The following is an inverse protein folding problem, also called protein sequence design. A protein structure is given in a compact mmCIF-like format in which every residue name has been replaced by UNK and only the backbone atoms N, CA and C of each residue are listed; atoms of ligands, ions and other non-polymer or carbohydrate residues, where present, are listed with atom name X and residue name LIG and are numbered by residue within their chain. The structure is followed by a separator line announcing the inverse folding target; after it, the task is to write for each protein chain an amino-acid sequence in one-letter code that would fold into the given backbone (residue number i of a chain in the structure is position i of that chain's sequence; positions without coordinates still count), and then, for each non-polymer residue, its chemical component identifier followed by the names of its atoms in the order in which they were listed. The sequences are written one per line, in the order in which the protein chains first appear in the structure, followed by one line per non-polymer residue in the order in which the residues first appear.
data_IF_401713426355
#
_entry.id   IF_401713426355
#
_cell.length_a   1.000
_cell.length_b   1.000
_cell.length_c   1.000
_cell.angle_alpha   90.00
_cell.angle_beta   90.00
_cell.angle_gamma   90.00
#
_symmetry.space_group_name_H-M   'P 1'
#
loop_
_entity.id
_entity.type
_entity.pdbx_description
1 polymer ?
#
# COMPACT_ATOMS: atom_id res chain seq x y z
N UNK A 1 11.84 -8.91 -1.52
CA UNK A 1 12.11 -7.18 -2.12
C UNK A 1 13.65 -6.94 -1.61
N UNK A 2 14.24 -5.93 -2.21
CA UNK A 2 15.75 -5.71 -1.73
C UNK A 2 15.55 -3.70 -1.63
N UNK A 3 15.81 -3.41 -0.60
CA UNK A 3 16.11 -1.92 -0.04
C UNK A 3 17.36 -1.41 0.31
N UNK A 4 18.45 -1.33 -1.63
CA UNK A 4 19.37 -0.36 -1.13
C UNK A 4 20.54 -1.78 -1.44
N UNK A 5 19.75 -3.22 -1.51
CA UNK A 5 20.55 -3.84 -1.94
C UNK A 5 20.71 -4.99 -0.78
N UNK A 6 19.49 -4.89 0.22
CA UNK A 6 19.81 -5.59 1.69
C UNK A 6 18.05 -5.92 1.40
N UNK A 7 17.84 -7.02 1.89
CA UNK A 7 16.92 -7.98 2.11
C UNK A 7 15.41 -7.36 2.89
N UNK A 8 14.45 -7.16 2.29
CA UNK A 8 13.52 -6.95 3.16
C UNK A 8 12.50 -7.71 3.42
N UNK A 9 12.09 -8.01 4.78
CA UNK A 9 11.34 -8.71 5.19
C UNK A 9 10.32 -8.52 5.07
N UNK A 10 10.17 -7.16 5.43
CA UNK A 10 8.61 -6.18 5.88
C UNK A 10 8.89 -4.84 6.50
N UNK A 11 7.29 -3.91 6.56
CA UNK A 11 7.66 -2.88 7.00
C UNK A 11 6.63 -2.52 8.03
N UNK A 12 6.69 -1.42 8.97
CA UNK A 12 5.66 -0.85 9.70
C UNK A 12 5.26 0.14 9.56
N UNK A 13 4.05 0.96 9.44
CA UNK A 13 3.65 2.06 9.04
C UNK A 13 2.78 2.83 9.89
N UNK A 14 2.94 4.04 10.33
CA UNK A 14 2.21 4.58 11.37
C UNK A 14 2.41 6.10 11.30
N UNK A 15 1.05 7.37 11.38
CA UNK A 15 0.98 8.55 11.37
C UNK A 15 2.15 8.80 12.72
N UNK A 16 2.55 9.94 12.91
CA UNK A 16 3.03 10.69 13.70
C UNK A 16 3.15 12.12 13.32
N UNK A 17 3.39 12.82 14.43
CA UNK A 17 3.61 14.21 14.75
C UNK A 17 4.58 14.64 15.40
N UNK A 18 5.49 15.38 14.14
CA UNK A 18 6.17 16.20 15.26
C UNK A 18 5.61 17.24 16.05
N UNK A 19 6.55 17.55 17.08
CA UNK A 19 6.54 18.08 18.19
C UNK A 19 7.19 19.45 18.13
N UNK A 20 8.37 19.34 17.46
CA UNK A 20 9.38 20.50 17.02
C UNK A 20 8.86 21.15 15.99
N UNK A 21 8.66 20.91 15.00
CA UNK A 21 8.02 21.15 13.69
C UNK A 21 6.77 21.89 13.23
N UNK A 22 6.05 21.01 14.18
CA UNK A 22 4.08 20.57 14.08
C UNK A 22 3.98 20.10 12.43
N UNK A 23 4.75 19.48 12.21
CA UNK A 23 4.42 18.43 10.72
C UNK A 23 3.87 17.44 11.39
N UNK A 24 3.00 16.70 10.27
CA UNK A 24 2.29 15.50 9.79
C UNK A 24 3.10 14.36 9.03
N UNK A 25 3.22 13.69 9.42
CA UNK A 25 4.51 12.35 8.84
C UNK A 25 3.77 11.00 8.87
N UNK A 26 3.62 10.53 7.43
CA UNK A 26 3.73 8.86 7.40
C UNK A 26 5.06 8.29 8.19
N UNK A 27 5.49 7.67 8.95
CA UNK A 27 6.51 6.83 9.09
C UNK A 27 6.87 5.62 8.49
N UNK A 28 7.66 4.85 8.05
CA UNK A 28 7.80 3.35 7.67
C UNK A 28 8.95 3.00 8.29
N UNK A 29 8.88 2.15 9.50
CA UNK A 29 10.08 1.24 9.76
C UNK A 29 9.97 0.26 8.67
N UNK A 30 11.14 0.22 8.34
CA UNK A 30 11.59 -1.09 7.06
C UNK A 30 12.47 -2.40 8.38
N UNK A 31 12.08 -3.50 7.91
CA UNK A 31 12.76 -4.44 8.55
C UNK A 31 13.58 -4.71 7.52
N UNK A 32 14.68 -4.68 7.44
CA UNK A 32 15.73 -5.23 6.98
C UNK A 32 16.64 -6.62 7.60
N UNK A 33 17.27 -7.50 6.87
CA UNK A 33 17.70 -8.38 7.19
C UNK A 33 19.38 -8.08 8.41
N UNK A 34 19.60 -6.69 8.26
CA UNK A 34 21.12 -6.33 9.18
C UNK A 34 20.26 -5.11 9.67
N UNK A 35 19.29 -4.57 9.57
CA UNK A 35 18.84 -3.04 10.40
C UNK A 35 17.84 -3.04 10.18
N UNK A 36 17.07 -2.13 11.28
CA UNK A 36 15.41 -0.97 11.44
C UNK A 36 15.71 -0.15 10.60
N UNK A 37 15.24 0.18 9.90
CA UNK A 37 15.38 1.43 8.67
C UNK A 37 14.02 2.64 8.96
N UNK A 38 14.54 3.72 9.60
CA UNK A 38 12.95 4.89 9.62
C UNK A 38 12.92 5.62 8.22
N UNK A 39 11.86 5.18 7.90
CA UNK A 39 11.73 6.89 6.84
C UNK A 39 10.51 7.45 6.65
N UNK A 40 10.62 8.74 7.44
CA UNK A 40 9.72 9.84 7.75
C UNK A 40 8.99 10.57 6.57
N UNK A 41 8.27 10.09 6.04
CA UNK A 41 7.65 11.18 4.72
C UNK A 41 6.71 12.08 5.30
N UNK A 42 7.06 12.91 5.25
CA UNK A 42 6.28 14.64 5.44
C UNK A 42 5.14 14.47 4.55
N UNK A 43 4.00 14.59 5.09
CA UNK A 43 2.58 14.74 4.44
C UNK A 43 2.48 16.22 4.41
N UNK A 44 2.13 16.81 3.08
CA UNK A 44 1.90 18.01 3.05
C UNK A 44 1.58 18.38 1.28
N UNK A 45 1.50 19.71 0.99
CA UNK A 45 1.15 20.26 -0.40
C UNK A 45 1.93 19.62 -1.40
N UNK A 46 2.88 18.49 -1.30
CA UNK A 46 3.21 18.15 -2.52
C UNK A 46 3.18 16.57 -2.78
N UNK A 47 4.44 16.32 -4.22
CA UNK A 47 3.99 14.73 -4.52
C UNK A 47 4.54 14.17 -3.46
N UNK A 48 4.48 12.68 -3.65
CA UNK A 48 5.38 11.85 -3.34
C UNK A 48 6.99 12.06 -3.77
N UNK A 49 7.25 12.02 -5.12
CA UNK A 49 8.49 12.36 -5.09
C UNK A 49 9.16 12.95 -4.44
N UNK A 50 8.62 14.80 -4.36
CA UNK A 50 9.17 15.42 -3.32
C UNK A 50 9.06 14.87 -2.00
N UNK A 51 8.47 14.57 -1.36
CA UNK A 51 7.93 13.91 0.20
C UNK A 51 9.50 13.05 0.11
N UNK A 52 9.74 12.78 -0.30
CA UNK A 52 10.59 11.61 -0.63
C UNK A 52 12.19 12.46 -0.74
N UNK A 53 12.33 12.94 -2.08
CA UNK A 53 13.48 13.92 -1.95
C UNK A 53 13.75 14.87 -0.55
N UNK A 54 12.67 15.17 0.32
CA UNK A 54 12.86 16.17 1.39
C UNK A 54 13.67 14.80 2.50
N UNK A 55 12.88 13.39 2.43
CA UNK A 55 13.61 12.41 3.50
C UNK A 55 15.23 12.34 3.16
N UNK A 56 15.46 12.40 1.80
CA UNK A 56 16.92 12.14 1.05
C UNK A 56 17.94 13.50 1.80
N UNK A 57 17.14 14.51 1.82
CA UNK A 57 17.83 15.17 2.25
C UNK A 57 17.73 15.70 3.78
N UNK A 58 17.06 15.83 4.46
CA UNK A 58 17.08 15.95 5.94
C UNK A 58 18.09 14.58 6.23
N UNK A 59 17.73 13.34 5.72
CA UNK A 59 18.87 12.10 6.10
C UNK A 59 20.43 12.58 5.94
N UNK A 60 21.17 13.20 4.98
CA UNK A 60 22.45 13.77 4.47
C UNK A 60 23.01 15.02 5.66
N UNK A 61 21.63 15.61 5.89
CA UNK A 61 22.02 16.89 6.87
C UNK A 61 22.42 15.92 7.98
N UNK A 62 21.14 15.48 8.94
CA UNK A 62 21.72 14.24 9.51
C UNK A 62 22.91 13.44 9.76
N UNK A 63 23.09 12.69 9.11
CA UNK A 63 24.35 12.19 8.83
C UNK A 63 25.75 13.45 9.55
N UNK A 64 25.52 14.04 8.60
CA UNK A 64 26.44 15.22 8.28
C UNK A 64 26.59 15.85 9.66
N UNK A 65 26.04 16.07 10.67
CA UNK A 65 25.55 16.97 12.18
C UNK A 65 26.47 16.13 12.88
N UNK A 66 26.02 14.26 12.70
CA UNK A 66 26.56 13.41 13.83
C UNK A 66 27.38 12.49 13.17
N UNK A 67 28.62 13.40 12.32
CA UNK A 67 29.62 12.44 11.76
C UNK A 67 29.59 11.44 11.02
N UNK A 68 27.94 10.97 10.77
CA UNK A 68 27.62 9.31 10.15
C UNK A 68 28.08 9.55 9.15
N UNK A 69 28.90 8.35 8.46
CA UNK A 69 28.55 8.13 6.68
C UNK A 69 27.46 7.31 6.93
N UNK A 70 26.77 8.56 5.98
CA UNK A 70 25.75 7.41 5.04
C UNK A 70 26.32 6.57 4.59
N UNK A 71 25.20 5.37 4.62
CA UNK A 71 25.69 4.19 3.69
C UNK A 71 25.86 4.61 2.18
N UNK A 72 27.19 4.81 1.87
CA UNK A 72 26.93 5.99 0.54
C UNK A 72 26.68 5.34 -0.57
N UNK A 73 26.49 4.39 -0.80
CA UNK A 73 26.10 3.72 -1.92
C UNK A 73 24.32 4.10 -3.11
N UNK A 74 23.41 4.76 -2.07
CA UNK A 74 22.50 5.45 -2.07
C UNK A 74 22.43 6.28 -3.61
N UNK A 75 23.85 6.64 -4.07
CA UNK A 75 23.72 7.29 -5.16
C UNK A 75 23.70 6.23 -6.67
N UNK A 76 24.29 5.20 -6.39
CA UNK A 76 23.96 4.29 -7.66
C UNK A 76 23.57 3.57 -8.07
N UNK A 77 22.32 3.29 -7.12
CA UNK A 77 21.34 1.83 -7.39
C UNK A 77 20.06 3.27 -7.66
N UNK A 78 19.50 2.88 -8.68
CA UNK A 78 17.72 3.04 -9.13
C UNK A 78 17.19 3.60 -7.95
N UNK A 79 16.47 4.41 -8.14
CA UNK A 79 15.74 5.77 -6.87
C UNK A 79 15.04 5.43 -6.21
N UNK A 80 16.01 5.20 -4.99
CA UNK A 80 14.80 4.41 -3.81
C UNK A 80 13.70 4.97 -3.61
N UNK A 81 13.20 5.96 -4.65
CA UNK A 81 11.50 6.75 -4.66
C UNK A 81 11.58 5.45 -5.32
N UNK A 82 11.72 4.81 -6.53
CA UNK A 82 10.91 3.28 -7.06
C UNK A 82 11.03 2.38 -6.63
N UNK A 83 12.28 2.19 -5.20
CA UNK A 83 12.41 0.66 -4.27
C UNK A 83 10.90 1.25 -3.08
N UNK A 84 10.77 2.40 -3.32
CA UNK A 84 9.58 3.00 -2.36
C UNK A 84 8.01 2.61 -2.28
N UNK A 85 7.88 3.02 -3.72
CA UNK A 85 6.83 3.30 -4.55
C UNK A 85 5.57 1.89 -4.07
N UNK A 86 6.38 0.56 -4.49
CA UNK A 86 5.34 -0.80 -3.91
C UNK A 86 5.06 -0.69 -2.43
N UNK A 87 5.94 -0.16 -1.57
CA UNK A 87 5.91 0.05 0.36
C UNK A 87 4.47 1.19 -0.08
N UNK A 88 4.76 1.98 -0.02
CA UNK A 88 3.66 3.20 -0.05
C UNK A 88 1.90 2.96 -1.18
N UNK A 89 1.90 2.28 -2.23
CA UNK A 89 1.26 1.71 -2.52
C UNK A 89 0.67 0.98 -1.92
N UNK A 90 0.99 0.01 -1.11
CA UNK A 90 0.37 -1.45 -0.49
C UNK A 90 -0.26 -0.63 0.96
N UNK A 91 0.21 0.38 1.58
CA UNK A 91 -0.16 1.68 2.46
C UNK A 91 -1.79 2.15 1.51
N UNK A 92 -1.58 2.95 0.58
CA UNK A 92 -2.58 3.65 0.22
C UNK A 92 -3.81 2.40 0.00
N UNK A 93 -2.99 1.25 -0.72
CA UNK A 93 -4.48 -0.38 -1.03
C UNK A 93 -5.20 -0.27 0.07
N UNK A 94 -4.29 -0.54 1.12
CA UNK A 94 -5.12 -0.65 2.69
C UNK A 94 -6.15 0.58 2.84
N UNK A 95 -5.84 1.53 2.40
CA UNK A 95 -6.41 3.16 2.68
C UNK A 95 -8.07 3.28 1.47
N UNK A 96 -7.57 2.45 0.85
CA UNK A 96 -8.89 2.20 -0.84
C UNK A 96 -9.87 1.74 -0.35
N UNK A 97 -10.96 2.40 -0.74
CA UNK A 97 -12.36 2.25 -0.28
C UNK A 97 -13.01 0.82 0.00
N UNK A 98 -12.52 -0.63 -0.72
CA UNK A 98 -12.91 -1.68 -0.67
C UNK A 98 -11.55 -2.53 -1.15
N UNK A 99 -10.68 -2.43 0.01
CA UNK A 99 -9.61 -3.37 -0.45
C UNK A 99 -9.61 -4.81 -0.60
N UNK A 100 -9.83 -5.84 -0.75
CA UNK A 100 -9.44 -7.27 -1.11
C UNK A 100 -8.69 -7.45 0.54
N UNK A 101 -9.07 -7.77 1.38
CA UNK A 101 -8.42 -8.00 2.53
C UNK A 101 -9.34 -8.94 3.89
N UNK A 102 -9.03 -10.08 4.02
CA UNK A 102 -9.49 -11.18 4.63
C UNK A 102 -8.79 -11.23 6.21
N UNK A 103 -9.27 -11.77 6.79
CA UNK A 103 -8.88 -12.57 8.24
C UNK A 103 -8.12 -13.47 7.89
N UNK A 104 -6.91 -13.55 8.02
CA UNK A 104 -5.96 -15.23 8.31
C UNK A 104 -6.66 -16.32 8.99
N UNK A 105 -7.18 -16.05 10.40
CA UNK A 105 -8.38 -17.03 10.54
C UNK A 105 -9.77 -17.37 10.68
N UNK A 106 -10.36 -16.53 9.79
CA UNK A 106 -11.77 -16.42 9.50
C UNK A 106 -12.41 -16.20 8.05
N UNK A 107 -12.73 -16.59 7.72
CA UNK A 107 -13.38 -16.54 6.26
C UNK A 107 -14.35 -15.79 6.04
N UNK A 108 -14.49 -14.46 6.46
CA UNK A 108 -15.19 -13.19 6.50
C UNK A 108 -14.26 -12.28 6.03
N UNK A 109 -14.99 -11.48 5.22
CA UNK A 109 -14.79 -11.01 3.99
C UNK A 109 -14.70 -9.22 4.86
N UNK A 110 -15.07 -9.00 5.83
CA UNK A 110 -14.95 -8.07 6.15
C UNK A 110 -14.33 -7.83 7.36
N UNK A 111 -12.79 -6.93 7.42
CA UNK A 111 -12.26 -6.37 8.74
C UNK A 111 -12.82 -5.38 9.42
N UNK A 112 -13.46 -5.75 10.71
CA UNK A 112 -13.80 -4.86 11.27
C UNK A 112 -12.51 -4.18 11.85
N UNK A 113 -12.08 -3.22 11.41
CA UNK A 113 -11.01 -2.37 11.67
C UNK A 113 -11.28 -1.61 12.41
N UNK A 114 -11.60 -2.16 13.71
CA UNK A 114 -11.84 -0.81 14.91
C UNK A 114 -10.68 -0.44 15.51
N UNK A 115 -10.68 0.94 15.49
CA UNK A 115 -9.63 1.45 16.25
C UNK A 115 -10.23 1.31 18.05
N UNK A 116 -8.56 0.44 18.59
CA UNK A 116 -9.06 0.66 20.30
C UNK A 116 -9.93 1.28 21.27
N UNK A 117 -10.96 1.17 21.28
CA UNK A 117 -11.82 1.92 22.17
C UNK A 117 -11.34 1.51 23.87
N UNK A 118 -11.27 2.46 24.68
CA UNK A 118 -10.77 2.62 25.60
C UNK A 118 -11.92 2.02 26.59
N UNK A 119 -11.28 1.18 27.71
CA UNK A 119 -12.37 0.27 28.49
C UNK A 119 -12.49 1.14 29.72
N UNK A 120 -13.75 1.20 30.54
CA UNK A 120 -13.92 1.58 31.57
C UNK A 120 -13.07 0.49 33.01
N UNK A 121 -12.41 1.32 33.31
CA UNK A 121 -11.45 0.51 34.78
C UNK A 121 -12.20 1.31 36.40
N UNK A 122 -11.74 0.18 37.17
CA UNK A 122 -12.01 0.82 38.66
C UNK A 122 -11.09 2.54 38.89
N UNK A 123 -9.95 2.49 37.92
CA UNK A 123 -9.06 3.81 38.16
C UNK A 123 -9.44 4.85 36.71
N UNK A 124 -10.33 4.60 36.33
CA UNK A 124 -10.65 5.23 35.17
C UNK A 124 -10.58 4.73 33.68
N UNK A 125 -10.68 5.27 32.61
CA UNK A 125 -10.30 4.94 31.08
C UNK A 125 -8.94 4.31 31.10
N UNK A 126 -9.02 3.06 30.47
CA UNK A 126 -7.35 2.66 30.13
C UNK A 126 -7.79 2.05 28.26
N UNK A 127 -6.34 1.68 27.65
CA UNK A 127 -6.12 0.95 26.20
C UNK A 127 -6.07 -0.25 26.92
N UNK A 128 -6.36 -1.45 26.40
CA UNK A 128 -5.81 -2.49 26.91
C UNK A 128 -5.13 -3.15 24.95
N UNK A 129 -4.05 -4.10 25.26
CA UNK A 129 -3.22 -4.40 24.13
C UNK A 129 -3.76 -5.73 23.46
N UNK A 130 -4.10 -6.36 22.34
CA UNK A 130 -4.82 -7.12 21.67
C UNK A 130 -3.47 -8.36 22.32
N UNK A 131 -4.43 -9.56 23.23
CA UNK A 131 -3.74 -10.68 23.89
C UNK A 131 -3.10 -11.00 22.45
N UNK A 132 -3.05 -11.45 21.51
CA UNK A 132 -2.43 -11.68 20.40
C UNK A 132 -2.31 -10.81 19.02
N UNK A 133 -1.33 -10.68 18.26
CA UNK A 133 -1.55 -10.26 16.81
C UNK A 133 -2.23 -10.93 15.82
N UNK A 134 -3.14 -9.82 15.27
CA UNK A 134 -3.75 -10.28 13.84
C UNK A 134 -3.36 -10.43 12.58
N UNK A 135 -3.17 -11.68 11.83
CA UNK A 135 -2.39 -11.53 10.37
C UNK A 135 -3.66 -11.57 9.73
N UNK A 136 -3.24 -10.76 8.70
CA UNK A 136 -4.45 -10.76 7.66
C UNK A 136 -4.05 -10.69 6.53
N UNK A 137 -4.66 -11.52 5.24
CA UNK A 137 -4.62 -11.93 3.79
C UNK A 137 -4.83 -11.00 3.05
N UNK A 138 -3.92 -10.07 2.27
CA UNK A 138 -4.52 -9.08 1.16
C UNK A 138 -4.23 -9.55 -0.10
N UNK A 139 -5.50 -9.34 -0.88
CA UNK A 139 -4.88 -9.39 -2.27
C UNK A 139 -5.74 -11.32 -2.39
N UNK A 140 -5.99 -11.89 -2.05
CA UNK A 140 -6.60 -12.61 -2.06
C UNK A 140 -7.55 -13.47 -3.17
N UNK A 141 -8.37 -12.41 -3.13
CA UNK A 141 -9.28 -12.87 -4.69
C UNK A 141 -9.01 -12.28 -5.33
N UNK A 142 -8.09 -11.42 -5.70
CA UNK A 142 -7.38 -10.98 -7.00
C UNK A 142 -6.58 -11.92 -7.35
N UNK A 143 -5.47 -12.31 -6.40
CA UNK A 143 -4.69 -13.12 -6.74
C UNK A 143 -4.78 -14.86 -7.10
N UNK A 144 -6.10 -15.28 -6.51
CA UNK A 144 -6.41 -16.56 -6.84
C UNK A 144 -7.30 -16.41 -8.14
N UNK A 145 -7.75 -15.24 -8.63
CA UNK A 145 -7.96 -14.99 -9.98
C UNK A 145 -6.84 -14.87 -10.93
N UNK A 146 -5.74 -14.26 -10.80
CA UNK A 146 -5.05 -14.66 -11.23
C UNK A 146 -3.97 -16.06 -11.39
N UNK A 147 -3.82 -16.62 -10.67
CA UNK A 147 -3.49 -17.84 -10.85
C UNK A 147 -4.17 -18.85 -10.99
N UNK A 148 -5.80 -19.02 -11.73
CA UNK A 148 -5.86 -19.81 -12.18
C UNK A 148 -6.30 -19.30 -14.08
N UNK A 149 -6.29 -18.28 -13.93
CA UNK A 149 -6.10 -17.90 -15.45
C UNK A 149 -4.54 -17.78 -16.26
N UNK A 150 -3.80 -18.21 -15.29
CA UNK A 150 -2.45 -18.52 -15.79
C UNK A 150 -2.32 -19.86 -16.07
N UNK A 151 -3.56 -20.85 -15.44
CA UNK A 151 -3.03 -22.40 -16.04
C UNK A 151 -2.97 -22.41 -16.83
N UNK A 152 -2.35 -23.83 -18.15
CA UNK A 152 -2.01 -23.58 -18.75
C UNK A 152 -3.37 -24.72 -19.64
N UNK A 153 -4.21 -23.67 -20.03
CA UNK A 153 -5.35 -24.70 -20.25
C UNK A 153 -5.03 -25.17 -21.70
N UNK A 154 -6.09 -26.86 -22.06
CA UNK A 154 -6.14 -27.45 -22.65
C UNK A 154 -6.55 -27.35 -24.09
N UNK A 155 -5.75 -26.97 -25.49
CA UNK A 155 -5.99 -26.60 -26.22
C UNK A 155 -7.15 -26.94 -27.16
N UNK A 156 -8.51 -26.38 -26.80
CA UNK A 156 -9.55 -26.62 -27.31
C UNK A 156 -9.92 -25.86 -28.86
N UNK A 157 -9.31 -26.76 -29.64
CA UNK A 157 -9.85 -26.33 -31.35
C UNK A 157 -9.58 -25.27 -31.79
N UNK A 158 -10.00 -25.31 -33.26
CA UNK A 158 -9.50 -23.86 -34.13
C UNK A 158 -10.66 -22.93 -34.29
N UNK A 159 -10.65 -21.88 -32.93
CA UNK A 159 -11.87 -21.35 -32.74
C UNK A 159 -10.90 -19.44 -32.54
N UNK A 160 -10.94 -18.76 -33.65
CA UNK A 160 -10.53 -17.48 -33.61
C UNK A 160 -10.80 -16.51 -31.98
N UNK A 161 -10.58 -17.27 -31.26
CA UNK A 161 -10.62 -16.71 -29.89
C UNK A 161 -9.77 -15.50 -29.56
N UNK A 162 -10.21 -14.48 -29.08
CA UNK A 162 -9.57 -13.22 -28.68
C UNK A 162 -8.07 -13.80 -27.99
N UNK A 163 -6.89 -13.42 -27.44
CA UNK A 163 -5.84 -14.11 -26.58
C UNK A 163 -6.02 -13.55 -25.48
N UNK A 164 -6.15 -14.27 -24.76
CA UNK A 164 -6.97 -14.28 -22.95
C UNK A 164 -5.35 -12.96 -22.75
N UNK A 165 -5.68 -11.54 -22.02
CA UNK A 165 -4.40 -11.33 -22.18
C UNK A 165 -4.97 -10.42 -20.31
N UNK A 166 -3.87 -10.10 -19.29
CA UNK A 166 -3.57 -9.22 -18.22
C UNK A 166 -3.94 -7.60 -18.44
N UNK A 167 -5.01 -7.20 -17.98
CA UNK A 167 -4.75 -6.02 -18.04
C UNK A 167 -4.58 -5.53 -16.74
N UNK A 168 -3.48 -5.39 -15.91
CA UNK A 168 -2.39 -5.04 -15.10
C UNK A 168 -3.11 -3.48 -13.97
N UNK A 169 -3.35 -4.00 -12.36
CA UNK A 169 -3.63 -2.83 -11.60
C UNK A 169 -2.64 -1.85 -11.40
N UNK A 170 -3.61 -0.20 -11.29
CA UNK A 170 -2.71 0.54 -11.38
C UNK A 170 -3.53 1.85 -10.62
N UNK A 171 -3.05 2.72 -9.93
CA UNK A 171 -3.58 3.98 -9.26
C UNK A 171 -4.09 4.74 -10.73
N UNK A 172 -5.14 4.96 -10.44
CA UNK A 172 -6.20 5.66 -11.65
C UNK A 172 -6.09 7.49 -10.38
N UNK A 173 -5.41 8.29 -10.55
CA UNK A 173 -5.45 9.81 -10.67
C UNK A 173 -6.39 10.61 -11.45
N UNK A 174 -7.79 11.21 -10.81
CA UNK A 174 -8.28 12.53 -11.50
C UNK A 174 -9.09 13.70 -10.59
N UNK A 175 -8.95 14.78 -11.49
CA UNK A 175 -9.11 16.51 -10.91
C UNK A 175 -10.85 16.16 -11.08
N UNK A 176 -11.49 16.72 -10.04
CA UNK A 176 -12.74 17.14 -9.63
C UNK A 176 -12.46 18.69 -10.23
N UNK A 177 -13.71 19.39 -10.45
CA UNK A 177 -13.85 21.09 -10.54
C UNK A 177 -14.07 21.90 -11.60
N UNK A 178 -14.40 22.95 -11.87
CA UNK A 178 -13.93 23.61 -12.91
C UNK A 178 -12.82 24.44 -13.38
N UNK A 179 -12.56 24.18 -14.75
CA UNK A 179 -11.00 24.14 -15.33
C UNK A 179 -10.44 25.83 -14.75
N UNK A 180 -11.34 26.66 -14.36
CA UNK A 180 -9.95 28.04 -13.73
C UNK A 180 -11.02 28.40 -12.35
N UNK A 181 -10.72 26.79 -11.56
CA UNK A 181 -11.10 27.55 -10.00
C UNK A 181 -10.45 26.08 -9.25
N UNK A 182 -10.52 26.18 -7.77
CA UNK A 182 -10.06 25.28 -7.02
C UNK A 182 -10.73 23.76 -7.53
N UNK A 183 -9.25 23.05 -7.81
CA UNK A 183 -9.89 21.51 -8.28
C UNK A 183 -9.13 21.19 -6.79
N UNK A 184 -9.75 19.14 -7.08
CA UNK A 184 -9.53 18.53 -6.09
C UNK A 184 -9.17 17.60 -7.01
N UNK A 185 -8.21 16.87 -6.41
CA UNK A 185 -7.56 15.63 -6.96
C UNK A 185 -8.17 14.19 -5.91
N UNK A 186 -8.42 13.34 -6.92
CA UNK A 186 -8.99 12.13 -6.16
C UNK A 186 -7.98 10.77 -6.56
N UNK A 187 -8.14 9.56 -6.24
CA UNK A 187 -7.14 8.86 -6.62
C UNK A 187 -8.11 7.49 -6.42
N UNK A 188 -8.07 6.18 -7.10
CA UNK A 188 -8.89 5.02 -6.63
C UNK A 188 -8.06 4.14 -7.02
N UNK A 189 -7.78 3.01 -6.90
CA UNK A 189 -7.41 1.71 -7.09
C UNK A 189 -8.11 1.03 -7.80
N UNK A 190 -7.33 1.35 -9.65
CA UNK A 190 -7.70 0.05 -10.45
C UNK A 190 -7.86 -1.06 -10.23
N UNK A 191 -8.50 -2.35 -10.33
CA UNK A 191 -7.99 -3.78 -9.88
C UNK A 191 -7.71 -4.23 -11.21
N UNK A 192 -6.62 -5.46 -11.28
CA UNK A 192 -6.23 -6.30 -12.33
C UNK A 192 -7.57 -6.82 -13.28
N UNK A 193 -7.29 -7.05 -14.48
CA UNK A 193 -8.73 -7.53 -15.13
C UNK A 193 -7.97 -8.40 -15.90
N UNK A 194 -8.66 -9.47 -15.92
CA UNK A 194 -8.34 -10.72 -17.00
C UNK A 194 -9.31 -10.20 -18.29
N UNK A 195 -8.80 -10.37 -19.24
CA UNK A 195 -9.41 -9.97 -20.48
C UNK A 195 -9.48 -11.40 -21.64
N UNK A 196 -10.94 -11.66 -21.88
CA UNK A 196 -10.84 -13.14 -22.62
C UNK A 196 -10.56 -14.35 -21.75
N UNK A 197 -11.03 -14.14 -20.68
CA UNK A 197 -11.32 -15.37 -19.55
C UNK A 197 -12.61 -15.97 -19.82
N UNK A 198 -12.25 -17.07 -20.26
CA UNK A 198 -13.69 -17.98 -19.92
C UNK A 198 -13.87 -17.90 -18.28
N UNK A 199 -14.72 -17.16 -17.87
CA UNK A 199 -15.05 -17.12 -16.37
C UNK A 199 -15.58 -18.12 -15.69
N UNK A 200 -14.81 -19.14 -15.15
CA UNK A 200 -16.00 -19.60 -13.81
C UNK A 200 -16.59 -19.10 -13.17
N UNK A 201 -17.92 -18.79 -13.09
CA UNK A 201 -19.22 -18.37 -12.79
C UNK A 201 -19.12 -18.80 -11.11
N UNK A 202 -18.18 -18.11 -10.67
CA UNK A 202 -18.50 -18.07 -9.17
C UNK A 202 -17.58 -17.04 -7.98
N UNK A 203 -16.75 -15.62 -8.62
CA UNK A 203 -16.47 -14.52 -8.24
C UNK A 203 -17.61 -13.49 -8.51
N UNK A 204 -18.47 -13.75 -7.74
CA UNK A 204 -19.55 -12.43 -8.18
C UNK A 204 -19.10 -11.67 -7.28
N UNK A 205 -18.32 -10.61 -7.53
CA UNK A 205 -18.35 -9.21 -7.33
C UNK A 205 -20.03 -8.50 -7.23
N UNK A 206 -20.36 -8.16 -6.14
CA UNK A 206 -21.52 -7.10 -6.09
C UNK A 206 -21.88 -6.28 -7.17
N UNK A 207 -22.20 -6.08 -7.88
CA UNK A 207 -22.71 -4.99 -8.96
C UNK A 207 -22.76 -3.92 -8.17
N UNK A 208 -22.33 -2.54 -8.83
CA UNK A 208 -22.16 -1.54 -8.62
C UNK A 208 -23.78 -0.86 -8.76
N UNK A 209 -24.49 -0.43 -7.46
CA UNK A 209 -26.02 -0.05 -7.56
C UNK A 209 -25.39 1.52 -7.92
N UNK A 210 -25.74 1.30 -8.94
CA UNK A 210 -25.70 2.89 -9.64
C UNK A 210 -27.00 4.09 -8.29
N UNK A 211 -26.40 4.39 -7.71
CA UNK A 211 -27.52 5.31 -6.99
C UNK A 211 -27.40 6.97 -7.69
N UNK A 212 -28.78 6.57 -7.81
CA UNK A 212 -29.86 8.22 -8.66
C UNK A 212 -29.25 9.32 -7.98
#
# INVERSE_FOLDING_TARGET
MEWGGTLLHGFWAHLEWDANTGTRELRFLLDLSEALVPIPLHIGNWTVSEAFERVLDMATRQASIHHLRLLQDVKTNSSLAEQFQPLLSMVLYLCSDAPDVIDGRSSSVIPHYRRPQPKKTKRGFRLFPPDCFKIWEVGNVIGNALRISLLPRENRGPQKSKRTHIRHHHWHGYWSGPKDGERKFHYKWQPTIIVNASVCTDASYPPEEDQT
#
